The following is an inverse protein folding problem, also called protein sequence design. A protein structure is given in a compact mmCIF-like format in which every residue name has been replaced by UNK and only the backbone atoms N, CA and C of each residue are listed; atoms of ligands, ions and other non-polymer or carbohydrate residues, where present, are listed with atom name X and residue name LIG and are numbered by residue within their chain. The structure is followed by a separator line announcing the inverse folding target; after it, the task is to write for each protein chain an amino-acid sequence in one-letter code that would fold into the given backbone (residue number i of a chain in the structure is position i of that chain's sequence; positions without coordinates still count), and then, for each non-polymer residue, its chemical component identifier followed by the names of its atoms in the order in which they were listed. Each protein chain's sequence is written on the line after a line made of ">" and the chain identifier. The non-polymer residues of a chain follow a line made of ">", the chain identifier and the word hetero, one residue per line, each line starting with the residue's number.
data_IF_810662243269
#
_entry.id   IF_810662243269
#
_cell.length_a   1.000
_cell.length_b   1.000
_cell.length_c   1.000
_cell.angle_alpha   90.00
_cell.angle_beta   90.00
_cell.angle_gamma   90.00
#
_symmetry.space_group_name_H-M   'P 1'
#
loop_
_entity.id
_entity.type
_entity.pdbx_description
1 polymer ?
#
# COMPACT_ATOMS: atom_id res chain seq x y z
N UNK A 1 9.78 3.59 -10.36
CA UNK A 1 9.25 4.17 -11.35
C UNK A 1 8.80 4.90 -10.56
N UNK A 2 7.81 5.90 -10.86
CA UNK A 2 6.90 7.18 -10.28
C UNK A 2 5.93 7.14 -10.17
N UNK A 3 5.29 7.57 -8.95
CA UNK A 3 3.55 7.61 -8.99
C UNK A 3 2.84 8.95 -8.88
N UNK A 4 2.41 9.05 -10.12
CA UNK A 4 1.82 10.86 -9.64
C UNK A 4 0.25 10.31 -9.75
N UNK A 5 -0.92 10.63 -8.78
CA UNK A 5 -1.98 10.65 -8.81
C UNK A 5 -2.63 12.20 -8.46
N UNK A 6 -4.11 11.85 -8.71
CA UNK A 6 -5.16 12.46 -7.84
C UNK A 6 -5.69 11.73 -7.21
N UNK A 7 -6.73 12.32 -6.37
CA UNK A 7 -7.23 11.40 -5.26
C UNK A 7 -9.03 12.58 -5.28
N UNK A 8 -10.09 11.24 -4.93
CA UNK A 8 -11.70 11.71 -5.14
C UNK A 8 -11.89 10.90 -3.95
N UNK A 9 -13.51 11.59 -3.51
CA UNK A 9 -14.13 10.20 -2.15
C UNK A 9 -15.24 10.53 -3.18
N UNK A 10 -15.81 8.95 -2.89
CA UNK A 10 -17.30 8.66 -4.14
C UNK A 10 -17.88 8.05 -2.91
N UNK A 11 -19.39 8.66 -2.62
CA UNK A 11 -19.96 8.30 -1.41
C UNK A 11 -20.69 6.67 -2.08
N UNK A 12 -20.78 5.48 -0.92
CA UNK A 12 -21.44 4.27 -1.45
C UNK A 12 -22.16 4.00 -2.07
N UNK A 13 -23.41 5.27 -1.82
CA UNK A 13 -24.32 5.14 -3.12
C UNK A 13 -24.08 5.30 -4.24
N UNK A 14 -23.10 6.34 -4.68
CA UNK A 14 -22.73 7.13 -5.78
C UNK A 14 -21.61 6.39 -6.65
N UNK A 15 -21.42 4.89 -6.18
CA UNK A 15 -20.48 3.93 -6.71
C UNK A 15 -21.04 3.38 -8.01
N UNK A 16 -21.93 3.20 -8.52
CA UNK A 16 -22.73 2.50 -9.66
C UNK A 16 -22.87 3.82 -10.46
N UNK A 17 -23.12 5.43 -10.40
CA UNK A 17 -22.80 6.39 -10.79
C UNK A 17 -21.55 6.72 -12.02
N UNK A 18 -20.69 6.66 -10.60
CA UNK A 18 -18.89 6.51 -10.85
C UNK A 18 -18.82 6.01 -11.56
N UNK A 19 -18.81 4.38 -11.19
CA UNK A 19 -18.30 2.94 -12.40
C UNK A 19 -18.74 3.74 -13.78
N UNK A 20 -20.39 4.16 -14.26
CA UNK A 20 -21.04 4.66 -15.26
C UNK A 20 -19.89 5.69 -15.63
N UNK A 21 -20.14 6.34 -15.10
CA UNK A 21 -19.09 8.31 -15.96
C UNK A 21 -17.63 7.51 -16.22
N UNK A 22 -16.64 6.77 -15.50
CA UNK A 22 -15.67 6.30 -15.88
C UNK A 22 -15.63 5.12 -16.84
N UNK A 23 -16.60 4.26 -16.79
CA UNK A 23 -16.93 3.31 -18.25
C UNK A 23 -16.89 4.04 -19.51
N UNK A 24 -17.81 5.24 -18.98
CA UNK A 24 -17.91 6.03 -20.58
C UNK A 24 -17.17 6.91 -21.24
N UNK A 25 -16.05 7.31 -20.08
CA UNK A 25 -14.86 8.02 -19.85
C UNK A 25 -13.81 6.94 -20.97
N UNK A 26 -13.67 5.97 -20.31
CA UNK A 26 -12.41 4.95 -20.58
C UNK A 26 -13.13 4.50 -21.70
N UNK A 27 -14.08 4.01 -22.03
CA UNK A 27 -14.56 3.04 -23.24
C UNK A 27 -14.28 2.32 -23.35
N UNK A 28 -14.44 1.14 -21.30
CA UNK A 28 -14.56 -0.18 -21.33
C UNK A 28 -14.86 -0.04 -19.92
N UNK A 29 -15.67 -1.29 -20.16
CA UNK A 29 -15.96 -1.54 -18.11
C UNK A 29 -15.12 -2.21 -17.26
N UNK A 30 -15.67 -1.77 -16.01
CA UNK A 30 -14.57 -2.13 -15.06
C UNK A 30 -13.76 -3.26 -14.59
N UNK A 31 -12.61 -3.24 -14.63
CA UNK A 31 -11.88 -4.59 -14.36
C UNK A 31 -11.88 -4.84 -12.77
N UNK A 32 -12.55 -5.85 -11.63
CA UNK A 32 -12.82 -5.96 -10.56
C UNK A 32 -11.88 -6.72 -9.91
N UNK A 33 -11.11 -6.41 -9.18
CA UNK A 33 -10.18 -7.52 -8.46
C UNK A 33 -10.14 -7.25 -6.96
N UNK A 34 -10.15 -8.41 -6.33
CA UNK A 34 -10.02 -8.57 -4.44
C UNK A 34 -8.53 -9.00 -4.24
N UNK A 35 -7.76 -8.42 -3.73
CA UNK A 35 -6.27 -8.25 -3.13
C UNK A 35 -6.20 -8.52 -1.52
N UNK A 36 -5.84 -9.68 -1.36
CA UNK A 36 -4.87 -9.93 0.31
C UNK A 36 -4.12 -9.25 0.59
N UNK A 37 -4.07 -7.93 1.35
CA UNK A 37 -2.83 -6.95 1.90
C UNK A 37 -2.37 -7.43 2.98
N UNK A 38 -1.01 -7.87 2.73
CA UNK A 38 -0.04 -8.14 4.15
C UNK A 38 0.52 -7.18 4.66
N UNK A 39 0.88 -6.21 5.66
CA UNK A 39 1.45 -4.82 6.15
C UNK A 39 2.66 -5.68 6.78
N UNK A 40 3.79 -5.47 6.10
CA UNK A 40 5.17 -5.38 7.14
C UNK A 40 6.09 -4.42 7.44
N UNK A 41 6.64 -4.21 9.02
CA UNK A 41 7.23 -2.81 9.39
C UNK A 41 8.58 -3.58 9.07
N UNK A 42 9.27 -2.90 8.44
CA UNK A 42 10.87 -2.74 8.45
C UNK A 42 11.35 -2.24 10.21
N UNK A 43 12.53 -3.28 10.03
CA UNK A 43 13.36 -3.55 11.36
C UNK A 43 14.08 -1.97 11.77
N UNK A 44 13.71 -1.26 13.41
CA UNK A 44 14.44 -0.13 13.59
C UNK A 44 15.69 0.37 13.18
N UNK A 45 16.72 -0.79 12.32
CA UNK A 45 17.69 -0.31 12.01
C UNK A 45 17.54 -0.60 10.60
N UNK A 46 17.62 0.04 9.42
CA UNK A 46 17.32 -0.48 8.61
C UNK A 46 19.09 -1.19 7.68
N UNK A 47 18.51 -1.73 7.22
CA UNK A 47 19.27 -2.91 6.56
C UNK A 47 19.18 -3.38 5.32
N UNK A 48 18.26 -2.99 4.72
CA UNK A 48 17.74 -3.62 3.43
C UNK A 48 16.65 -4.87 3.38
N UNK A 49 17.41 -5.48 2.18
CA UNK A 49 17.03 -7.28 1.83
C UNK A 49 18.39 -7.47 1.99
N UNK A 50 19.13 -7.85 2.80
CA UNK A 50 20.50 -8.07 2.68
C UNK A 50 20.99 -9.99 2.56
N UNK A 51 19.47 -10.58 3.17
CA UNK A 51 19.53 -11.51 3.13
C UNK A 51 18.56 -12.51 2.02
N UNK A 52 18.85 -13.10 0.98
CA UNK A 52 18.41 -13.22 -0.34
C UNK A 52 18.28 -14.63 -0.24
N UNK A 53 18.12 -15.39 1.09
CA UNK A 53 18.27 -17.23 0.77
C UNK A 53 16.73 -17.54 0.72
N UNK A 54 15.82 -16.78 0.85
CA UNK A 54 14.26 -16.87 -0.09
C UNK A 54 14.38 -16.25 -1.39
N UNK A 55 15.13 -15.52 -1.61
CA UNK A 55 14.84 -15.04 -2.96
C UNK A 55 14.65 -15.86 -4.29
N UNK A 56 13.43 -16.36 -4.61
CA UNK A 56 13.57 -17.52 -5.64
C UNK A 56 14.45 -16.59 -6.88
N UNK A 57 15.71 -17.91 -7.62
CA UNK A 57 16.67 -17.61 -8.59
C UNK A 57 16.08 -18.94 -9.56
N UNK A 58 16.71 -18.83 -10.89
CA UNK A 58 16.85 -16.83 -11.33
C UNK A 58 15.74 -16.29 -11.45
N UNK A 59 16.43 -14.83 -11.75
CA UNK A 59 15.30 -13.76 -11.79
C UNK A 59 15.73 -13.53 -13.33
N UNK A 60 14.67 -12.37 -13.66
CA UNK A 60 14.57 -12.00 -14.78
C UNK A 60 15.12 -10.52 -14.57
N UNK A 61 15.97 -9.93 -15.59
CA UNK A 61 16.83 -9.00 -15.85
C UNK A 61 16.37 -7.57 -15.04
N UNK A 62 15.26 -7.36 -15.01
CA UNK A 62 13.86 -6.53 -14.82
C UNK A 62 14.19 -6.49 -13.03
N UNK A 63 13.44 -7.62 -12.79
CA UNK A 63 13.00 -7.79 -11.46
C UNK A 63 14.01 -7.61 -11.00
N UNK A 64 15.30 -8.48 -11.07
CA UNK A 64 17.29 -8.13 -10.64
C UNK A 64 17.79 -6.79 -10.10
N UNK A 65 17.08 -5.43 -10.97
CA UNK A 65 17.40 -4.23 -11.11
C UNK A 65 16.21 -3.81 -9.77
N UNK A 66 15.04 -4.10 -9.78
CA UNK A 66 14.12 -3.85 -9.14
C UNK A 66 14.32 -4.00 -7.66
N UNK A 67 14.76 -5.23 -7.22
CA UNK A 67 14.96 -5.63 -6.03
C UNK A 67 16.58 -4.97 -5.18
N UNK A 68 17.37 -4.58 -6.72
CA UNK A 68 18.46 -3.52 -6.25
C UNK A 68 18.00 -2.38 -5.90
N UNK A 69 17.04 -1.59 -6.36
CA UNK A 69 16.62 -0.51 -6.10
C UNK A 69 16.13 -0.24 -4.68
N UNK A 70 15.01 -1.17 -4.47
CA UNK A 70 14.08 -1.79 -3.46
C UNK A 70 15.43 -1.68 -2.44
N UNK A 71 16.14 -2.48 -2.06
CA UNK A 71 17.33 -3.21 -1.36
C UNK A 71 18.09 -1.52 -0.86
N UNK A 72 18.37 -0.67 -1.94
CA UNK A 72 19.13 0.78 -2.02
C UNK A 72 18.37 1.61 -0.59
N UNK A 73 17.32 1.22 -0.93
CA UNK A 73 15.86 2.64 -0.32
C UNK A 73 15.38 1.95 0.74
N UNK A 74 15.58 0.33 1.05
CA UNK A 74 15.67 -0.14 2.64
C UNK A 74 16.93 0.39 3.17
N UNK A 75 18.34 0.44 3.03
CA UNK A 75 18.93 0.39 3.56
C UNK A 75 19.38 1.45 4.08
N UNK A 76 18.63 2.93 3.72
CA UNK A 76 18.65 4.51 4.06
C UNK A 76 17.51 4.43 5.41
N UNK A 77 16.38 4.19 5.37
CA UNK A 77 15.36 4.18 6.08
C UNK A 77 14.52 2.96 5.92
N UNK A 78 13.55 2.51 7.17
CA UNK A 78 13.04 1.71 7.56
C UNK A 78 11.30 1.91 6.92
N UNK A 79 10.94 0.88 6.12
CA UNK A 79 9.19 1.42 5.64
C UNK A 79 8.15 0.28 5.95
N UNK A 80 7.16 0.45 5.97
CA UNK A 80 6.28 -0.60 6.20
C UNK A 80 5.90 -0.94 4.78
N UNK A 81 5.95 -2.54 4.26
CA UNK A 81 5.78 -2.50 2.87
C UNK A 81 4.53 -3.62 2.96
N UNK A 82 4.38 -3.81 1.55
CA UNK A 82 3.30 -4.54 1.28
C UNK A 82 3.59 -5.83 0.45
N UNK A 83 2.96 -6.80 0.89
CA UNK A 83 2.51 -8.13 0.31
C UNK A 83 1.38 -8.37 -0.24
N UNK A 84 1.27 -8.18 -1.76
CA UNK A 84 -0.37 -8.11 -2.17
C UNK A 84 -0.78 -9.60 -3.00
N UNK A 85 -1.59 -10.62 -2.80
CA UNK A 85 -2.39 -11.71 -3.63
C UNK A 85 -3.36 -11.34 -3.83
N UNK A 86 -3.59 -11.82 -4.59
CA UNK A 86 -4.73 -11.88 -6.11
C UNK A 86 -6.13 -12.86 -4.75
N UNK A 87 -7.12 -12.48 -4.19
CA UNK A 87 -8.07 -13.74 -3.99
C UNK A 87 -9.41 -13.85 -4.89
N UNK A 88 -9.78 -14.83 -5.18
CA UNK A 88 -11.11 -14.82 -5.87
C UNK A 88 -12.73 -15.45 -5.08
N UNK A 89 -13.08 -14.25 -4.41
CA UNK A 89 -14.15 -14.47 -3.49
C UNK A 89 -14.69 -15.64 -2.88
N UNK A 90 -15.33 -16.13 -4.44
CA UNK A 90 -16.09 -17.48 -3.76
C UNK A 90 -15.10 -18.66 -3.89
N UNK A 91 -13.49 -18.81 -3.92
CA UNK A 91 -12.94 -19.77 -3.94
C UNK A 91 -12.12 -19.88 -2.65
N UNK A 92 -11.92 -18.40 -2.00
CA UNK A 92 -9.90 -18.60 -1.44
C UNK A 92 -10.93 -17.59 -0.10
N UNK A 93 -12.56 -17.53 0.17
CA UNK A 93 -13.21 -16.60 1.09
C UNK A 93 -14.02 -17.60 1.94
N UNK A 94 -14.58 -17.46 3.26
CA UNK A 94 -15.46 -18.18 3.68
C UNK A 94 -15.31 -19.77 4.16
N UNK A 95 -15.46 -20.88 5.16
CA UNK A 95 -16.10 -21.70 5.77
C UNK A 95 -15.01 -23.01 4.99
N UNK A 96 -15.80 -23.06 3.56
CA UNK A 96 -14.97 -23.93 2.70
C UNK A 96 -13.81 -23.60 1.85
N UNK A 97 -12.91 -22.59 1.96
CA UNK A 97 -12.12 -22.14 1.37
C UNK A 97 -10.62 -22.83 2.10
N UNK A 98 -10.17 -23.46 0.92
CA UNK A 98 -8.75 -24.02 1.33
C UNK A 98 -7.99 -23.07 2.40
N UNK A 99 -6.95 -23.48 3.35
CA UNK A 99 -5.77 -22.68 3.82
C UNK A 99 -4.80 -22.49 2.86
N UNK A 100 -4.57 -21.35 2.61
CA UNK A 100 -3.28 -20.68 1.52
C UNK A 100 -2.30 -21.02 2.10
N UNK A 101 -1.23 -21.30 1.38
CA UNK A 101 0.15 -21.28 1.41
C UNK A 101 0.79 -20.16 0.96
N UNK A 102 1.19 -19.08 1.65
CA UNK A 102 1.48 -17.51 1.12
C UNK A 102 3.04 -17.40 0.87
N UNK A 103 3.70 -18.40 1.33
CA UNK A 103 4.95 -18.78 0.54
C UNK A 103 4.92 -19.12 -0.69
N UNK A 104 4.25 -20.28 -1.02
CA UNK A 104 4.12 -20.87 -2.21
C UNK A 104 3.15 -20.23 -3.49
N UNK A 105 2.41 -19.03 -2.89
CA UNK A 105 1.63 -18.53 -4.10
C UNK A 105 2.07 -17.56 -4.23
N UNK A 106 2.06 -16.73 -5.43
CA UNK A 106 2.86 -15.76 -6.68
C UNK A 106 1.88 -14.46 -5.97
N UNK A 107 2.75 -13.27 -5.35
CA UNK A 107 2.41 -12.15 -5.00
C UNK A 107 3.24 -11.19 -5.42
N UNK A 108 2.56 -9.50 -5.16
CA UNK A 108 3.17 -8.42 -5.30
C UNK A 108 3.78 -8.22 -4.42
N UNK A 109 5.29 -7.69 -4.24
CA UNK A 109 5.94 -6.44 -3.20
C UNK A 109 6.14 -5.19 -3.39
N UNK A 110 5.19 -4.70 -2.67
CA UNK A 110 5.49 -2.92 -2.93
C UNK A 110 5.55 -2.56 -1.62
N UNK A 111 6.72 -1.49 -2.13
CA UNK A 111 7.21 -0.04 -1.53
C UNK A 111 6.54 1.24 -2.24
N UNK A 112 6.46 2.06 -1.41
CA UNK A 112 6.16 3.46 -1.69
C UNK A 112 7.13 4.53 -0.82
N UNK A 113 7.50 5.45 -1.50
CA UNK A 113 8.40 6.35 -0.88
C UNK A 113 7.01 7.66 0.23
N UNK A 114 7.74 8.50 0.70
CA UNK A 114 6.94 9.56 1.50
C UNK A 114 6.54 10.38 0.42
N UNK A 115 5.75 10.79 -0.16
CA UNK A 115 5.40 11.78 -1.02
C UNK A 115 5.96 13.26 -0.95
N UNK A 116 6.53 14.09 -2.22
CA UNK A 116 7.19 15.09 -2.73
C UNK A 116 6.10 16.18 -1.99
N UNK A 117 6.76 17.16 -1.30
CA UNK A 117 6.10 18.69 -0.88
C UNK A 117 5.40 19.03 -2.26
N UNK A 118 3.69 19.34 -2.16
CA UNK A 118 2.95 19.88 -3.04
C UNK A 118 3.50 21.18 -3.43
N UNK A 119 3.49 21.11 -5.10
CA UNK A 119 3.60 22.02 -5.81
C UNK A 119 2.63 22.28 -7.03
N UNK A 120 1.96 23.81 -6.58
CA UNK A 120 1.04 23.84 -7.72
C UNK A 120 -0.03 23.92 -7.57
N UNK A 121 -0.76 23.82 -8.53
CA UNK A 121 -2.00 23.27 -8.62
C UNK A 121 -2.61 23.09 -9.83
N UNK A 122 -3.33 22.04 -10.31
CA UNK A 122 -4.00 21.35 -9.00
C UNK A 122 -2.97 20.50 -8.05
N UNK A 123 -3.33 20.19 -6.77
CA UNK A 123 -2.51 19.38 -5.77
C UNK A 123 -2.96 18.17 -5.97
N UNK A 124 -1.30 17.65 -7.18
CA UNK A 124 -0.61 16.25 -7.33
C UNK A 124 0.18 15.66 -6.05
N UNK A 125 -0.29 14.11 -6.11
CA UNK A 125 0.48 13.78 -4.78
C UNK A 125 1.22 12.92 -5.97
N UNK A 126 2.50 12.90 -5.57
CA UNK A 126 3.50 12.29 -6.28
C UNK A 126 5.20 11.77 -5.00
N UNK A 127 5.20 10.68 -5.89
CA UNK A 127 6.09 9.91 -5.03
C UNK A 127 6.92 8.86 -5.80
N UNK A 128 8.03 8.28 -5.34
CA UNK A 128 8.61 6.72 -5.77
C UNK A 128 7.86 5.85 -5.33
N UNK A 129 8.18 4.65 -6.21
CA UNK A 129 7.23 3.46 -6.00
C UNK A 129 8.23 2.48 -6.41
N UNK A 130 8.13 1.25 -6.05
CA UNK A 130 8.53 -0.12 -6.69
C UNK A 130 7.51 -1.53 -6.56
N UNK A 131 7.33 -1.70 -7.69
CA UNK A 131 6.69 -2.71 -7.27
C UNK A 131 6.85 -4.24 -7.76
N UNK A 132 7.69 -5.45 -7.04
CA UNK A 132 8.10 -6.58 -7.52
C UNK A 132 6.83 -7.61 -7.89
N UNK A 133 6.44 -7.99 -9.22
CA UNK A 133 4.91 -8.51 -9.28
C UNK A 133 5.64 -10.14 -9.54
N UNK A 134 4.82 -10.70 -9.55
CA UNK A 134 4.92 -12.52 -9.70
C UNK A 134 5.90 -12.79 -8.61
N UNK A 135 6.14 -12.34 -7.49
CA UNK A 135 7.03 -13.17 -6.55
C UNK A 135 6.84 -14.17 -5.51
N UNK A 136 7.52 -15.19 -5.40
CA UNK A 136 6.67 -16.20 -4.56
C UNK A 136 8.00 -15.73 -3.17
N UNK A 137 7.51 -16.69 -1.85
CA UNK A 137 8.26 -16.65 -0.33
C UNK A 137 8.04 -15.40 0.25
N UNK A 138 7.29 -14.27 -0.27
CA UNK A 138 7.02 -13.03 0.15
C UNK A 138 7.39 -13.05 1.42
N UNK A 139 7.02 -13.60 2.69
CA UNK A 139 6.51 -14.03 4.13
C UNK A 139 7.93 -14.41 4.64
N UNK A 140 8.42 -15.01 3.41
CA UNK A 140 9.82 -15.73 4.29
C UNK A 140 11.13 -14.86 4.21
N UNK A 141 10.88 -14.33 2.64
CA UNK A 141 11.97 -13.11 2.53
C UNK A 141 11.87 -11.50 3.32
N UNK A 142 10.66 -11.45 3.67
CA UNK A 142 10.78 -10.61 4.57
C UNK A 142 11.21 -10.68 6.15
N UNK A 143 10.45 -11.81 6.53
CA UNK A 143 11.25 -12.69 8.15
C UNK A 143 12.64 -12.77 7.94
N UNK A 144 12.95 -13.34 6.96
CA UNK A 144 14.62 -13.45 7.03
C UNK A 144 15.34 -12.35 7.00
N UNK A 145 14.56 -11.03 6.49
CA UNK A 145 15.26 -9.95 6.80
C UNK A 145 15.08 -8.89 8.12
N UNK A 146 13.99 -9.58 8.83
CA UNK A 146 13.68 -9.04 10.33
C UNK A 146 12.55 -7.57 9.81
N UNK A 147 11.57 -8.39 9.08
CA UNK A 147 10.66 -7.43 8.66
C UNK A 147 9.18 -8.01 9.76
N UNK A 148 8.47 -7.36 10.58
CA UNK A 148 7.60 -8.03 11.35
C UNK A 148 6.62 -8.07 10.69
N UNK A 149 5.45 -8.72 10.76
CA UNK A 149 4.30 -8.64 10.16
C UNK A 149 3.17 -7.97 10.93
N UNK A 150 2.59 -7.29 10.88
CA UNK A 150 1.75 -6.19 11.58
C UNK A 150 0.31 -6.68 11.99
N UNK A 151 -0.32 -6.41 10.24
CA UNK A 151 -1.65 -7.02 9.81
C UNK A 151 -2.02 -7.04 8.86
N UNK A 152 -3.14 -7.49 8.02
CA UNK A 152 -3.67 -7.41 7.09
C UNK A 152 -5.09 -7.25 6.88
N UNK A 153 -5.78 -6.87 5.61
CA UNK A 153 -6.59 -5.98 4.95
C UNK A 153 -7.35 -7.05 3.66
N UNK A 154 -8.26 -6.75 3.19
CA UNK A 154 -8.79 -7.19 1.97
C UNK A 154 -8.89 -5.84 1.10
N UNK A 155 -8.00 -5.74 0.04
CA UNK A 155 -8.76 -4.52 -0.54
C UNK A 155 -9.66 -4.92 -1.84
N UNK A 156 -10.58 -4.27 -2.42
CA UNK A 156 -11.37 -4.73 -3.81
C UNK A 156 -11.55 -2.96 -4.49
N UNK A 157 -11.07 -3.22 -5.50
CA UNK A 157 -10.45 -2.94 -6.45
C UNK A 157 -11.25 -2.68 -7.84
N UNK A 158 -11.82 -1.38 -8.59
CA UNK A 158 -12.39 -1.36 -9.76
C UNK A 158 -11.62 -0.81 -10.52
N UNK A 159 -10.53 -1.24 -11.78
CA UNK A 159 -9.84 -0.81 -12.61
C UNK A 159 -10.29 -0.05 -14.05
N UNK A 160 -9.96 1.33 -14.09
CA UNK A 160 -10.07 1.82 -15.76
C UNK A 160 -8.86 2.25 -16.55
N UNK A 161 -8.86 1.87 -17.65
CA UNK A 161 -7.50 2.49 -18.12
C UNK A 161 -7.79 3.13 -19.44
N UNK A 162 -7.46 4.35 -19.70
CA UNK A 162 -7.41 5.41 -21.13
C UNK A 162 -6.20 6.11 -21.56
N UNK A 163 -5.90 5.91 -22.33
CA UNK A 163 -4.13 5.33 -22.62
C UNK A 163 -3.09 5.21 -21.86
N UNK A 164 -2.63 6.22 -20.82
CA UNK A 164 -1.47 5.38 -19.97
C UNK A 164 -1.76 6.10 -18.65
N UNK A 165 -3.25 6.00 -19.07
CA UNK A 165 -3.71 6.60 -16.84
C UNK A 165 -4.44 5.76 -16.59
N UNK A 166 -4.65 5.08 -15.54
CA UNK A 166 -5.30 4.25 -14.47
C UNK A 166 -6.04 4.76 -13.58
N UNK A 167 -7.43 4.40 -13.66
CA UNK A 167 -8.29 4.77 -12.69
C UNK A 167 -8.56 3.59 -11.48
N UNK A 168 -8.27 3.97 -10.33
CA UNK A 168 -8.92 2.85 -9.78
C UNK A 168 -9.92 3.75 -8.27
N UNK A 169 -10.78 2.78 -8.36
CA UNK A 169 -12.01 2.82 -7.47
C UNK A 169 -11.28 1.99 -6.47
N UNK A 170 -11.15 2.04 -5.21
CA UNK A 170 -10.79 1.41 -4.06
C UNK A 170 -11.60 1.26 -2.97
N UNK A 171 -12.19 0.06 -2.42
CA UNK A 171 -12.41 0.30 -0.68
C UNK A 171 -11.29 -1.15 -0.31
N UNK A 172 -11.40 -0.54 1.31
CA UNK A 172 -10.52 -1.56 2.30
C UNK A 172 -10.94 -2.33 3.42
N UNK A 173 -10.90 -3.14 3.56
CA UNK A 173 -12.10 -4.23 4.74
C UNK A 173 -10.78 -4.91 5.86
N UNK A 174 -11.76 -4.77 6.86
CA UNK A 174 -10.62 -5.15 7.59
C UNK A 174 -10.94 -7.05 7.55
N UNK A 175 -10.32 -8.11 8.17
CA UNK A 175 -9.85 -9.40 8.15
C UNK A 175 -10.82 -9.54 9.27
N UNK A 176 -10.93 -8.64 10.80
CA UNK A 176 -11.17 -9.03 12.11
C UNK A 176 -12.31 -7.90 12.18
N UNK A 177 -13.02 -7.96 13.14
CA UNK A 177 -13.63 -7.04 13.87
C UNK A 177 -12.75 -5.40 14.64
N UNK A 178 -13.00 -4.38 14.11
CA UNK A 178 -12.05 -3.17 14.72
C UNK A 178 -11.37 -3.13 15.56
N UNK A 179 -12.22 -3.70 17.03
CA UNK A 179 -11.87 -4.07 18.01
C UNK A 179 -11.01 -5.13 18.45
N UNK A 180 -10.67 -5.75 17.69
CA UNK A 180 -9.52 -6.83 17.36
C UNK A 180 -8.08 -6.52 17.60
N UNK A 181 -8.09 -5.15 16.15
CA UNK A 181 -7.04 -4.52 16.04
C UNK A 181 -6.45 -3.69 17.42
N UNK A 182 -5.68 -4.53 18.47
CA UNK A 182 -4.94 -3.69 19.65
C UNK A 182 -3.96 -2.78 19.00
N UNK A 183 -3.31 -1.59 20.03
CA UNK A 183 -2.16 -0.99 19.42
C UNK A 183 -0.99 -1.92 19.80
N UNK A 184 0.04 -1.92 18.84
CA UNK A 184 1.10 -2.25 18.83
C UNK A 184 1.96 -2.19 20.39
N UNK A 185 1.54 -1.19 21.07
CA UNK A 185 2.45 -0.68 22.33
C UNK A 185 1.93 -2.08 23.73
N UNK A 186 0.77 -2.29 23.16
CA UNK A 186 0.44 -3.30 24.28
C UNK A 186 -0.08 -5.16 23.90
N UNK A 187 0.87 -5.24 22.99
CA UNK A 187 1.06 -6.58 22.90
C UNK A 187 2.37 -7.26 22.84
N UNK A 188 1.78 -7.92 24.07
CA UNK A 188 2.92 -8.09 25.23
C UNK A 188 3.13 -9.90 24.17
N UNK A 189 2.45 -10.72 23.67
CA UNK A 189 2.51 -11.95 23.15
C UNK A 189 2.55 -11.83 21.96
N UNK A 190 3.49 -12.92 21.37
CA UNK A 190 3.61 -13.50 19.97
C UNK A 190 3.84 -12.18 18.46
N UNK A 191 4.59 -12.43 17.93
CA UNK A 191 4.67 -11.59 16.41
C UNK A 191 3.13 -12.08 15.83
N UNK A 192 2.09 -11.00 15.69
CA UNK A 192 0.94 -11.66 14.54
C UNK A 192 1.34 -12.60 13.48
N UNK A 193 0.66 -13.75 13.28
CA UNK A 193 0.93 -14.49 11.93
C UNK A 193 -0.14 -13.55 11.04
N UNK A 194 -0.08 -13.80 9.38
CA UNK A 194 -1.10 -14.16 8.49
C UNK A 194 -2.26 -15.24 8.58
N UNK A 195 -3.15 -14.35 8.83
CA UNK A 195 -4.45 -15.75 8.56
C UNK A 195 -4.07 -16.86 7.24
N UNK A 196 -4.48 -18.20 7.90
CA UNK A 196 -4.44 -19.41 7.03
C UNK A 196 -5.47 -19.25 6.07
N UNK A 197 -6.32 -18.95 6.76
CA UNK A 197 -8.22 -19.29 6.01
C UNK A 197 -8.75 -17.77 6.00
N UNK A 198 -9.25 -16.94 4.98
CA UNK A 198 -9.97 -15.93 4.80
C UNK A 198 -11.15 -15.94 5.63
N UNK A 199 -11.89 -15.14 6.06
CA UNK A 199 -13.70 -14.93 6.77
C UNK A 199 -14.08 -14.71 5.44
N UNK A 200 -15.86 -15.07 5.12
CA UNK A 200 -16.31 -14.82 4.23
C UNK A 200 -16.52 -13.45 3.94
N UNK A 201 -16.75 -12.93 2.48
CA UNK A 201 -17.00 -11.78 2.42
C UNK A 201 -17.86 -10.61 3.37
N UNK A 202 -19.51 -11.72 3.25
CA UNK A 202 -19.94 -11.18 4.23
C UNK A 202 -20.08 -10.24 5.68
N UNK A 203 -18.32 -11.05 6.17
CA UNK A 203 -18.63 -10.94 7.53
C UNK A 203 -17.10 -9.76 7.53
N UNK A 204 -16.91 -8.99 6.36
CA UNK A 204 -15.73 -8.05 6.50
C UNK A 204 -16.43 -6.80 6.84
N UNK A 205 -15.63 -6.36 7.94
CA UNK A 205 -15.61 -4.97 7.72
C UNK A 205 -15.00 -3.95 7.39
N UNK A 206 -15.84 -2.91 6.56
CA UNK A 206 -15.13 -1.69 6.11
C UNK A 206 -14.20 -0.55 6.51
N UNK A 207 -13.02 -0.23 5.88
CA UNK A 207 -11.86 0.22 6.61
C UNK A 207 -12.23 2.05 6.92
N UNK A 208 -12.91 2.09 6.27
CA UNK A 208 -14.18 3.28 6.18
C UNK A 208 -15.42 3.52 6.72
N UNK A 209 -15.97 3.66 7.68
CA UNK A 209 -17.18 3.62 8.66
C UNK A 209 -17.86 4.12 7.44
N UNK A 210 -17.92 5.37 6.75
CA UNK A 210 -18.32 5.97 5.56
C UNK A 210 -19.21 5.22 4.57
N UNK A 211 -17.99 3.92 4.49
CA UNK A 211 -18.19 3.04 3.34
C UNK A 211 -17.79 4.16 2.07
N UNK A 212 -17.07 4.88 2.32
CA UNK A 212 -17.01 5.56 0.55
C UNK A 212 -16.14 5.22 -0.11
N UNK A 213 -15.61 4.82 -1.59
CA UNK A 213 -14.83 4.67 -2.11
C UNK A 213 -13.67 5.53 -2.32
N UNK A 214 -12.21 5.52 -2.84
CA UNK A 214 -11.33 6.08 -3.10
C UNK A 214 -11.28 6.35 -4.46
N UNK A 215 -11.78 7.24 -5.11
CA UNK A 215 -11.22 7.32 -6.68
C UNK A 215 -9.36 8.01 -6.60
N UNK A 216 -8.77 7.33 -6.98
CA UNK A 216 -7.13 7.57 -7.64
C UNK A 216 -7.16 7.39 -9.50
N UNK A 217 -6.81 8.71 -10.00
CA UNK A 217 -6.56 8.86 -11.11
C UNK A 217 -4.81 8.71 -11.12
N UNK A 218 -4.02 8.30 -11.88
CA UNK A 218 -2.81 7.63 -11.83
C UNK A 218 -2.04 7.32 -13.23
N UNK A 219 -1.01 8.45 -13.10
CA UNK A 219 0.18 8.05 -14.25
C UNK A 219 1.23 7.45 -13.19
N UNK A 220 2.62 6.33 -14.56
CA UNK A 220 3.40 5.85 -13.42
C UNK A 220 4.39 6.19 -15.08
N UNK A 221 5.58 7.24 -14.19
CA UNK A 221 6.54 7.42 -15.07
C UNK A 221 8.13 6.37 -14.65
N UNK A 222 7.96 5.86 -15.43
CA UNK A 222 9.15 4.53 -15.51
C UNK A 222 10.23 4.95 -15.12
N UNK A 223 10.49 5.99 -15.16
CA UNK A 223 12.25 6.58 -14.80
C UNK A 223 12.38 8.09 -14.01
N UNK A 224 12.77 7.94 -12.71
CA UNK A 224 12.22 9.41 -12.16
C UNK A 224 13.55 10.61 -12.50
N UNK A 225 14.39 9.91 -13.35
CA UNK A 225 15.86 11.56 -13.32
C UNK A 225 14.71 12.28 -14.69
N UNK A 226 14.17 11.52 -15.19
CA UNK A 226 13.13 12.30 -16.29
C UNK A 226 12.23 13.53 -16.30
N UNK A 227 12.81 14.69 -15.54
CA UNK A 227 12.07 15.75 -15.34
C UNK A 227 11.06 15.78 -16.35
N UNK A 228 11.10 15.68 -17.56
CA UNK A 228 10.53 16.75 -18.45
C UNK A 228 9.38 15.24 -18.93
N UNK A 229 9.53 13.61 -18.48
CA UNK A 229 8.37 13.27 -18.45
C UNK A 229 7.28 13.40 -17.28
N UNK A 230 8.16 13.56 -16.23
CA UNK A 230 6.98 14.06 -15.19
C UNK A 230 6.34 15.14 -15.01
N UNK A 231 6.78 16.57 -15.98
CA UNK A 231 5.58 17.79 -16.55
C UNK A 231 4.40 17.23 -17.27
N UNK A 232 5.06 16.50 -18.18
CA UNK A 232 4.02 15.98 -19.12
C UNK A 232 3.18 15.23 -18.38
N UNK A 233 3.11 14.15 -17.73
CA UNK A 233 2.97 13.16 -16.66
C UNK A 233 1.58 13.85 -15.54
N UNK A 234 2.48 15.65 -15.17
CA UNK A 234 1.52 16.38 -14.53
C UNK A 234 0.62 17.35 -15.31
N UNK A 235 0.96 17.88 -15.96
CA UNK A 235 0.09 18.21 -17.05
C UNK A 235 -1.36 17.12 -17.90
N UNK A 236 -1.30 16.23 -18.33
CA UNK A 236 -1.75 15.41 -18.09
C UNK A 236 -2.82 14.94 -17.04
N UNK A 237 -2.88 15.03 -15.95
CA UNK A 237 -3.48 14.64 -14.92
C UNK A 237 -4.49 16.11 -14.83
N UNK A 238 -3.39 16.90 -14.90
CA UNK A 238 -4.27 18.49 -15.07
C UNK A 238 -5.60 18.31 -15.74
N UNK A 239 -4.97 17.94 -17.03
CA UNK A 239 -5.63 18.06 -18.16
C UNK A 239 -7.31 16.88 -17.60
N UNK A 240 -6.73 15.75 -17.03
CA UNK A 240 -7.92 15.08 -16.73
C UNK A 240 -8.97 15.21 -15.22
N UNK A 241 -8.27 16.21 -14.57
CA UNK A 241 -9.02 16.56 -13.46
C UNK A 241 -9.75 17.79 -14.06
N UNK A 242 -9.50 18.34 -14.97
CA UNK A 242 -10.81 19.34 -15.48
C UNK A 242 -11.88 18.59 -16.52
N UNK A 243 -11.21 17.93 -17.51
CA UNK A 243 -12.31 17.02 -18.01
C UNK A 243 -13.25 16.44 -17.34
N UNK A 244 -13.21 15.97 -15.86
CA UNK A 244 -13.84 15.02 -14.87
C UNK A 244 -14.36 16.26 -13.98
N UNK A 245 -14.10 17.17 -13.83
CA UNK A 245 -14.62 18.70 -12.96
C UNK A 245 -16.23 18.20 -12.99
N UNK A 246 -17.08 18.46 -12.00
CA UNK A 246 -18.34 18.35 -11.63
C UNK A 246 -18.49 16.64 -11.47
N UNK A 247 -18.11 15.83 -12.29
CA UNK A 247 -18.30 14.74 -11.99
C UNK A 247 -17.67 14.15 -10.11
N UNK A 248 -16.62 14.81 -10.60
CA UNK A 248 -15.25 13.91 -9.26
C UNK A 248 -15.17 15.07 -8.82
N UNK A 249 -14.84 15.26 -7.25
CA UNK A 249 -14.70 16.34 -6.52
C UNK A 249 -13.02 15.86 -6.09
N UNK A 250 -12.06 16.38 -6.30
CA UNK A 250 -10.56 16.03 -6.09
C UNK A 250 -10.36 16.77 -4.98
N UNK A 251 -9.73 16.02 -4.10
CA UNK A 251 -9.12 16.45 -3.13
C UNK A 251 -7.50 16.57 -2.71
N UNK A 252 -7.03 17.80 -2.35
CA UNK A 252 -5.73 17.60 -1.27
C UNK A 252 -5.96 16.86 -0.16
N UNK A 253 -5.26 16.15 -0.12
CA UNK A 253 -5.02 14.79 0.75
C UNK A 253 -3.15 15.40 1.17
N UNK A 254 -3.45 15.47 2.50
CA UNK A 254 -1.86 15.63 3.36
C UNK A 254 -1.06 14.37 3.08
N UNK A 255 0.18 14.60 2.34
CA UNK A 255 1.15 13.54 2.22
C UNK A 255 1.69 12.73 3.26
N UNK A 256 0.97 13.44 4.47
CA UNK A 256 1.41 12.60 5.80
C UNK A 256 0.38 11.23 5.82
N UNK A 257 -0.77 11.15 5.20
CA UNK A 257 -1.20 10.35 5.25
C UNK A 257 -0.82 9.11 4.09
N UNK A 258 0.23 9.05 3.18
CA UNK A 258 1.12 8.57 2.45
C UNK A 258 2.21 8.19 3.39
N UNK A 259 2.63 8.16 4.04
CA UNK A 259 4.15 8.13 5.22
C UNK A 259 3.49 6.52 5.37
N UNK A 260 5.08 5.68 5.03
CA UNK A 260 4.82 4.43 5.37
C UNK A 260 6.12 4.48 5.93
N UNK A 261 6.99 5.51 6.52
CA UNK A 261 8.73 5.49 7.10
C UNK A 261 8.29 4.96 8.25
N UNK A 262 9.09 4.25 9.52
CA UNK A 262 9.14 3.60 10.43
C UNK A 262 9.88 5.01 11.16
N UNK A 263 9.42 5.55 12.27
CA UNK A 263 9.93 6.27 13.00
C UNK A 263 11.69 5.51 13.60
N UNK A 264 12.14 6.23 13.35
CA UNK A 264 13.69 5.84 13.66
C UNK A 264 13.06 5.80 15.56
N UNK A 265 13.51 4.61 16.28
CA UNK A 265 13.63 4.39 17.94
C UNK A 265 15.24 5.45 17.90
N UNK A 266 14.74 6.84 18.53
CA UNK A 266 15.69 7.35 19.55
C UNK A 266 16.64 6.70 20.56
N UNK A 267 17.23 5.46 20.04
CA UNK A 267 18.66 5.07 21.46
C UNK A 267 19.35 6.41 21.85
N UNK A 268 19.05 6.75 23.09
CA UNK A 268 20.14 7.30 24.32
C UNK A 268 19.05 8.13 24.53
N UNK A 269 18.13 8.52 24.74
CA UNK A 269 17.88 9.24 26.33
C UNK A 269 17.33 8.13 27.25
N UNK A 270 18.11 8.00 28.12
CA UNK A 270 18.41 7.25 29.21
C UNK A 270 17.41 8.07 29.77
N UNK A 271 15.90 7.95 30.22
CA UNK A 271 14.58 8.82 31.17
C UNK A 271 15.75 8.91 32.62
N UNK A 272 15.87 9.90 33.06
CA UNK A 272 16.40 10.65 33.74
C UNK A 272 15.68 10.26 35.41
N UNK A 273 16.58 9.63 36.28
CA UNK A 273 15.71 9.01 36.85
C UNK A 273 14.31 9.96 38.18
N UNK A 274 13.40 9.59 37.95
CA UNK A 274 12.17 10.87 38.16
C UNK A 274 12.45 11.14 39.98
N UNK A 275 13.96 10.33 41.02
CA UNK A 275 13.98 10.58 41.79
C UNK A 275 15.29 10.79 42.44
N UNK A 276 15.87 12.02 42.43
CA UNK A 276 16.71 12.43 43.77
C UNK A 276 16.29 12.38 45.17
N UNK A 277 16.65 11.41 45.42
CA UNK A 277 16.81 11.59 46.99
C UNK A 277 17.46 12.23 48.09
N UNK A 278 16.87 13.65 48.11
CA UNK A 278 17.49 14.26 48.98
C UNK A 278 17.73 13.64 50.23
N UNK A 279 18.82 13.49 50.61
CA UNK A 279 19.21 12.76 52.36
C UNK A 279 18.79 14.27 52.86
N UNK A 280 18.41 14.06 53.91
CA UNK A 280 18.09 14.87 55.58
C UNK A 280 19.12 14.45 56.02
N UNK A 281 20.32 15.44 56.26
CA UNK A 281 21.02 15.69 57.52
C UNK A 281 20.28 16.67 58.50
#
# INVERSE_FOLDING_TARGET
>A
MYELFLTALVEGSDFHAACAVLSGFCAMPPWETVNRVLYFQGPPRPTGISNQASVEKPMRKDAAFLWKDLHQNLSRQSFVLQARYDVVKERDMGPSAAPVDLDSAQGILRWTDFPDPPHGRPVLTQRKAIELWEQRKLPSVLRDNHYQFKTETIEEVYRFFRDQIEFCLTRQYFLKAIHDYTPLESRQHQPPEPLSTLPAWDSLTPVDMQNRWILQVKIHVLQDNKPDEIRKAQDQLASICGELEGSFDFKTIDRKVHDTRVAMQQQGIQALPQKVMLGKN
#
